data_IF_573615309599
#
_entry.id   IF_573615309599
#
_cell.length_a   1.000
_cell.length_b   1.000
_cell.length_c   1.000
_cell.angle_alpha   90.00
_cell.angle_beta   90.00
_cell.angle_gamma   90.00
#
_symmetry.space_group_name_H-M   'P 1'
#
loop_
_entity.id
_entity.type
_entity.pdbx_description
1 polymer ?
#
# COMPACT_ATOMS: atom_id res chain seq x y z
N UNK A 1 -1.29 4.89 -4.61
CA UNK A 1 -1.83 5.89 -5.78
C UNK A 1 -0.59 6.26 -6.80
N UNK A 2 0.37 5.31 -7.11
CA UNK A 2 1.44 4.98 -8.10
C UNK A 2 1.66 5.10 -9.10
N UNK A 3 0.70 4.70 -10.25
CA UNK A 3 0.39 4.09 -11.70
C UNK A 3 0.87 5.82 -12.56
N UNK A 4 1.68 5.35 -13.26
CA UNK A 4 2.01 5.99 -14.13
C UNK A 4 1.09 7.60 -14.62
N UNK A 5 -0.05 6.70 -15.22
CA UNK A 5 -1.22 7.47 -15.85
C UNK A 5 -2.24 8.77 -14.73
N UNK A 6 -1.94 8.17 -13.33
CA UNK A 6 -2.90 8.65 -12.44
C UNK A 6 -2.50 8.94 -11.08
N UNK A 7 -1.04 9.47 -11.52
CA UNK A 7 0.37 9.36 -10.65
C UNK A 7 -0.60 10.67 -9.46
N UNK A 8 -0.31 10.27 -8.27
CA UNK A 8 -0.44 11.44 -7.11
C UNK A 8 0.71 11.30 -6.44
N UNK A 9 1.11 12.77 -6.17
CA UNK A 9 2.51 13.13 -5.59
C UNK A 9 2.40 12.34 -3.93
N UNK A 10 2.84 12.64 -3.03
CA UNK A 10 3.56 12.05 -1.39
C UNK A 10 2.58 13.29 -0.79
N UNK A 11 2.34 14.52 -1.37
CA UNK A 11 1.79 15.75 -0.48
C UNK A 11 0.67 15.21 -0.72
N UNK A 12 0.37 15.52 -1.23
CA UNK A 12 -1.30 15.32 -2.08
C UNK A 12 -1.78 14.27 -1.51
N UNK A 13 -1.28 12.76 -1.68
CA UNK A 13 -1.70 11.88 -0.82
C UNK A 13 -1.78 11.80 0.76
N UNK A 14 -0.89 12.67 1.33
CA UNK A 14 -0.77 13.40 2.66
C UNK A 14 -2.11 14.27 3.00
N UNK A 15 -2.69 14.78 2.28
CA UNK A 15 -3.52 15.90 2.18
C UNK A 15 -4.82 14.86 2.31
N UNK A 16 -4.72 13.94 1.19
CA UNK A 16 -6.00 12.81 1.11
C UNK A 16 -6.19 12.34 2.55
N UNK A 17 -5.60 11.68 3.10
CA UNK A 17 -5.22 11.08 3.97
C UNK A 17 -5.88 12.16 5.65
N UNK A 18 -5.21 13.12 5.03
CA UNK A 18 -5.94 13.90 6.26
C UNK A 18 -7.23 14.50 6.63
N UNK A 19 -8.34 14.31 5.48
CA UNK A 19 -9.77 14.62 5.12
C UNK A 19 -10.11 13.06 5.39
N UNK A 20 -9.18 12.36 5.95
CA UNK A 20 -9.94 10.86 6.39
C UNK A 20 -9.81 9.72 4.91
N UNK A 21 -9.48 9.96 4.00
CA UNK A 21 -9.01 9.06 2.91
C UNK A 21 -8.23 8.25 3.33
N UNK A 22 -8.80 6.93 2.84
CA UNK A 22 -8.07 5.89 2.53
C UNK A 22 -7.11 5.53 1.03
N UNK A 23 -5.65 4.93 1.67
CA UNK A 23 -5.14 4.89 0.39
C UNK A 23 -4.52 4.27 0.17
N UNK A 24 -4.98 3.51 -0.99
CA UNK A 24 -4.31 1.89 -1.82
C UNK A 24 -3.24 2.48 -1.93
N UNK A 25 -1.97 0.64 -1.44
CA UNK A 25 -0.66 0.88 -2.72
C UNK A 25 -0.92 -0.64 -3.00
N UNK A 26 -0.56 -0.69 -4.11
CA UNK A 26 -0.34 -1.43 -5.21
C UNK A 26 0.81 -2.13 -5.49
N UNK A 27 1.08 -3.47 -5.29
CA UNK A 27 2.95 -3.81 -5.69
C UNK A 27 2.70 -4.10 -6.93
N UNK A 28 2.31 -3.93 -8.03
CA UNK A 28 2.23 -3.88 -9.42
C UNK A 28 3.09 -3.09 -9.61
N UNK A 29 2.85 -1.69 -9.04
CA UNK A 29 3.79 -0.53 -9.36
C UNK A 29 5.33 -0.91 -8.80
N UNK A 30 5.39 -1.53 -7.96
CA UNK A 30 6.70 -1.52 -7.59
C UNK A 30 7.01 -2.88 -8.57
N UNK A 31 6.68 -3.55 -8.70
CA UNK A 31 7.06 -4.85 -9.43
C UNK A 31 6.93 -4.89 -11.25
N UNK A 32 6.34 -3.63 -11.71
CA UNK A 32 6.96 -2.92 -12.94
C UNK A 32 7.45 -1.59 -12.80
N UNK A 33 8.19 -1.45 -11.88
CA UNK A 33 9.27 -0.24 -11.65
C UNK A 33 8.72 1.08 -12.02
N UNK A 34 7.52 1.10 -11.58
CA UNK A 34 6.86 2.42 -11.87
C UNK A 34 6.93 3.27 -10.29
N UNK A 35 7.52 2.68 -9.51
CA UNK A 35 7.69 3.46 -8.30
C UNK A 35 9.03 2.40 -7.15
N UNK A 36 9.90 2.80 -6.75
CA UNK A 36 10.85 2.23 -6.07
C UNK A 36 9.96 2.27 -5.05
N UNK A 37 10.41 0.70 -3.69
CA UNK A 37 10.05 0.27 -2.93
C UNK A 37 10.24 1.85 -1.73
N UNK A 38 11.37 1.96 -1.71
CA UNK A 38 11.85 3.18 -0.86
C UNK A 38 11.09 4.43 -1.05
N UNK A 39 10.19 5.25 -2.05
CA UNK A 39 9.29 6.41 -2.66
C UNK A 39 8.35 5.75 -2.03
N UNK A 40 7.70 4.64 -2.66
CA UNK A 40 6.54 3.96 -2.29
C UNK A 40 6.31 3.97 -0.23
N UNK A 41 7.60 3.72 0.56
CA UNK A 41 7.65 3.11 1.65
C UNK A 41 7.58 4.70 2.33
N UNK A 42 8.26 6.27 1.62
CA UNK A 42 8.41 7.28 2.00
C UNK A 42 6.73 8.16 1.71
N UNK A 43 6.07 7.26 0.91
CA UNK A 43 4.76 7.94 0.66
C UNK A 43 3.75 7.01 1.93
N UNK A 44 4.41 5.97 1.87
CA UNK A 44 3.29 4.90 3.35
C UNK A 44 3.60 6.11 4.51
N UNK A 45 4.73 6.65 4.59
CA UNK A 45 4.87 7.62 5.80
C UNK A 45 4.67 8.42 6.31
N UNK A 46 4.38 9.28 5.24
CA UNK A 46 3.90 10.71 4.80
C UNK A 46 2.20 10.49 5.11
N UNK A 47 1.34 9.42 4.77
CA UNK A 47 0.07 9.38 4.51
C UNK A 47 -0.18 8.83 6.04
N UNK A 48 0.29 8.05 6.70
CA UNK A 48 0.29 7.51 7.83
C UNK A 48 -0.68 6.14 7.43
N UNK A 49 0.33 5.11 7.86
CA UNK A 49 -0.28 3.32 7.82
C UNK A 49 -1.57 3.39 8.88
N UNK A 50 -2.07 4.31 9.43
CA UNK A 50 -3.77 3.88 9.91
C UNK A 50 -4.61 4.73 8.43
N UNK A 51 -3.96 5.49 7.69
CA UNK A 51 -4.49 5.85 6.16
C UNK A 51 -4.55 4.81 5.30
N UNK A 52 -3.25 3.99 5.17
CA UNK A 52 -3.06 3.30 3.98
C UNK A 52 -3.46 1.52 4.05
N UNK A 53 -3.66 1.34 3.16
CA UNK A 53 -3.64 -0.36 2.97
C UNK A 53 -3.26 -0.68 1.92
N UNK A 54 -2.84 -2.10 1.74
CA UNK A 54 -2.09 -2.75 0.91
C UNK A 54 -2.86 -3.72 -0.03
N UNK A 55 -2.55 -3.69 -1.36
CA UNK A 55 -3.20 -4.67 -2.19
C UNK A 55 -2.23 -4.74 -3.52
N UNK A 56 -2.56 -5.72 -3.77
CA UNK A 56 -0.97 -6.60 -5.16
C UNK A 56 -1.54 -6.09 -6.34
N UNK A 57 -2.55 -6.00 -7.17
CA UNK A 57 -3.17 -5.59 -8.33
C UNK A 57 -2.40 -6.71 -9.09
N UNK A 58 -2.13 -7.88 -8.30
CA UNK A 58 -1.86 -8.96 -9.41
C UNK A 58 -3.11 -10.29 -9.70
N UNK A 59 -2.98 -11.16 -10.66
CA UNK A 59 -3.53 -12.08 -11.14
C UNK A 59 -3.11 -12.15 -12.60
N UNK A 60 -2.23 -11.43 -13.15
CA UNK A 60 -3.03 -11.18 -14.56
C UNK A 60 -2.04 -12.63 -15.00
N UNK A 61 -2.66 -13.19 -16.22
CA UNK A 61 -1.90 -14.69 -16.45
C UNK A 61 -0.49 -14.38 -17.07
N UNK A 62 0.24 -14.83 -16.16
CA UNK A 62 1.58 -15.55 -16.96
C UNK A 62 2.61 -14.50 -15.72
N UNK A 63 1.80 -14.25 -14.37
CA UNK A 63 2.39 -13.62 -13.32
C UNK A 63 2.41 -14.54 -12.05
N UNK A 64 2.87 -13.89 -11.14
CA UNK A 64 2.99 -14.57 -9.86
C UNK A 64 1.70 -14.66 -9.17
N UNK A 65 1.05 -15.48 -8.01
CA UNK A 65 -0.23 -15.58 -7.72
C UNK A 65 -0.06 -14.86 -6.79
N UNK A 66 -1.49 -13.71 -6.55
CA UNK A 66 -1.72 -12.67 -5.62
C UNK A 66 -1.00 -12.89 -4.13
N UNK A 67 -1.35 -14.34 -4.06
CA UNK A 67 -0.98 -14.28 -2.40
C UNK A 67 0.54 -14.12 -2.08
N UNK A 68 1.22 -14.60 -3.32
CA UNK A 68 2.92 -14.54 -3.34
C UNK A 68 3.64 -13.59 -3.51
N UNK A 69 2.79 -13.14 -4.43
CA UNK A 69 3.05 -11.45 -4.36
C UNK A 69 2.82 -10.58 -3.04
N UNK A 70 1.64 -10.46 -2.60
CA UNK A 70 1.42 -9.74 -1.22
C UNK A 70 2.49 -10.34 -0.28
N UNK A 71 3.24 -11.87 0.15
CA UNK A 71 4.54 -11.85 0.83
C UNK A 71 5.14 -10.96 -0.15
N UNK A 72 5.80 -10.63 -1.23
CA UNK A 72 7.11 -10.07 -1.79
C UNK A 72 6.74 -8.81 -1.21
N UNK A 73 5.81 -8.45 -1.31
CA UNK A 73 5.48 -6.93 -0.51
C UNK A 73 5.38 -6.78 0.38
N UNK A 74 4.88 -7.28 1.37
CA UNK A 74 5.37 -7.15 3.12
C UNK A 74 6.80 -7.54 3.38
N UNK A 75 7.34 -8.20 2.39
CA UNK A 75 9.09 -8.55 2.66
C UNK A 75 10.17 -7.25 2.17
N UNK A 76 9.41 -6.65 1.75
CA UNK A 76 10.05 -5.64 0.49
C UNK A 76 9.90 -4.38 1.57
N UNK A 77 8.75 -4.19 2.48
CA UNK A 77 8.13 -3.19 2.99
C UNK A 77 9.16 -3.37 4.64
N UNK A 78 9.30 -4.68 4.94
CA UNK A 78 9.64 -4.47 6.21
C UNK A 78 11.35 -4.38 6.03
N UNK A 79 11.91 -4.33 5.13
CA UNK A 79 13.64 -4.52 4.66
C UNK A 79 13.82 -3.34 4.39
N UNK A 80 12.49 -1.91 4.53
CA UNK A 80 12.28 -0.38 4.18
C UNK A 80 12.10 -0.17 6.01
N UNK A 81 12.05 -0.76 6.49
CA UNK A 81 11.73 -1.36 8.11
C UNK A 81 10.48 -0.81 8.90
N UNK A 82 9.76 -1.15 8.18
CA UNK A 82 8.30 -1.49 8.74
C UNK A 82 8.38 -2.41 9.93
N UNK A 83 7.09 -2.14 10.85
CA UNK A 83 6.75 -3.69 11.89
C UNK A 83 6.52 -4.32 11.51
N UNK A 84 6.22 -5.18 11.92
CA UNK A 84 5.08 -6.32 11.66
C UNK A 84 3.75 -5.82 12.32
N UNK A 85 3.31 -5.24 13.04
CA UNK A 85 2.45 -4.65 14.03
C UNK A 85 1.93 -3.71 12.66
N UNK A 86 2.93 -2.86 12.23
CA UNK A 86 2.37 -1.63 11.19
C UNK A 86 2.33 -2.63 9.97
N UNK A 87 2.66 -3.27 9.27
CA UNK A 87 2.27 -4.31 8.05
C UNK A 87 1.17 -4.97 8.17
N UNK A 88 0.72 -5.31 9.81
CA UNK A 88 -0.90 -5.81 10.25
C UNK A 88 -1.54 -4.75 9.86
N UNK A 89 -1.68 -3.86 10.57
CA UNK A 89 -2.42 -2.50 10.61
C UNK A 89 -2.60 -2.12 8.89
N UNK A 90 -1.78 -2.03 8.08
CA UNK A 90 -1.88 -2.11 6.29
C UNK A 90 -2.69 -3.31 5.63
N UNK A 91 -2.38 -4.40 5.80
CA UNK A 91 -3.15 -5.63 5.27
C UNK A 91 -4.37 -5.78 6.43
N UNK A 92 -4.15 -6.20 7.46
CA UNK A 92 -5.62 -6.69 7.90
C UNK A 92 -6.77 -5.30 8.54
N UNK A 93 -5.95 -4.39 9.36
CA UNK A 93 -6.93 -3.61 10.12
C UNK A 93 -7.72 -2.44 9.42
N UNK A 94 -6.56 -1.81 8.38
CA UNK A 94 -7.06 -0.74 7.95
C UNK A 94 -8.38 -1.51 6.96
N UNK A 95 -7.94 -2.62 6.15
CA UNK A 95 -8.66 -3.02 5.00
C UNK A 95 -9.92 -3.67 6.05
N UNK A 96 -10.55 -4.20 7.32
CA UNK A 96 -11.72 -4.56 8.00
C UNK A 96 -12.37 -3.09 7.92
N UNK A 97 -11.85 -1.83 8.18
CA UNK A 97 -12.95 -0.91 7.99
C UNK A 97 -14.03 -0.63 6.72
N UNK A 98 -13.07 -0.93 5.54
CA UNK A 98 -13.90 -1.55 4.82
C UNK A 98 -14.68 -2.60 4.51
N UNK A 99 -14.44 -3.61 4.32
CA UNK A 99 -14.89 -5.38 4.41
C UNK A 99 -16.11 -5.56 5.13
N UNK A 100 -15.80 -4.96 6.46
CA UNK A 100 -16.65 -5.28 7.69
C UNK A 100 -17.17 -3.89 8.19
N UNK A 101 -17.23 -3.22 8.02
CA UNK A 101 -18.13 -1.60 7.86
C UNK A 101 -17.61 -1.40 9.74
N UNK A 102 -16.39 -2.29 10.22
CA UNK A 102 -16.03 -1.34 11.97
C UNK A 102 -15.57 0.16 11.57
N UNK A 103 -16.28 0.53 12.49
CA UNK A 103 -15.83 2.66 12.49
C UNK A 103 -14.06 2.41 12.99
N UNK A 104 -13.94 3.39 12.56
CA UNK A 104 -12.49 4.08 12.65
C UNK A 104 -12.39 4.65 13.79
#
# INVERSE_FOLDING_TARGET
PEWPRTVVNGETQKYLASLGVLIEKNWLNVAENSISIEEMSKNIRMAGIENTYLATDRGQNGFKHPAEEMINFIVALLEQGFTKEEIKTMVQVVPSYIANKVKR
#
